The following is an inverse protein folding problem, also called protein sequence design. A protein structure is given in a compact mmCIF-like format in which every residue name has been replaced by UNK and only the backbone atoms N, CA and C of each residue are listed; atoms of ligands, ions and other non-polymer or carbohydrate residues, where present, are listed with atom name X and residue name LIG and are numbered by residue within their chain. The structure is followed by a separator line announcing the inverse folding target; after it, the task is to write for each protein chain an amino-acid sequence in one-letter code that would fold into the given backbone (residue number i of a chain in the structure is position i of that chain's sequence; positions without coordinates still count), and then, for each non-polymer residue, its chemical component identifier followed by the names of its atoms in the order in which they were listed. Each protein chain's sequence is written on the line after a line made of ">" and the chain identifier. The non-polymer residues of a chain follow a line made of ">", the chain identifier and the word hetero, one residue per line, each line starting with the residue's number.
data_IF_313108525087
#
_entry.id   IF_313108525087
#
_cell.length_a   1.000
_cell.length_b   1.000
_cell.length_c   1.000
_cell.angle_alpha   90.00
_cell.angle_beta   90.00
_cell.angle_gamma   90.00
#
_symmetry.space_group_name_H-M   'P 1'
#
loop_
_entity.id
_entity.type
_entity.pdbx_description
1 polymer ?
#
# COMPACT_ATOMS: atom_id res chain seq x y z
N UNK A 1 -2.78 23.12 -26.28
CA UNK A 1 -3.12 22.15 -25.37
C UNK A 1 -2.99 21.93 -24.27
N UNK A 2 -3.20 22.43 -23.10
CA UNK A 2 -2.71 22.51 -21.88
C UNK A 2 -1.67 20.98 -21.75
N UNK A 3 -0.63 21.11 -20.99
CA UNK A 3 0.52 20.49 -20.34
C UNK A 3 -0.47 19.35 -19.14
N UNK A 4 -1.26 19.67 -18.28
CA UNK A 4 -1.94 19.02 -17.59
C UNK A 4 -3.22 17.99 -18.11
N UNK A 5 -3.61 18.48 -19.78
CA UNK A 5 -4.81 18.04 -20.55
C UNK A 5 -4.16 16.63 -21.19
N UNK A 6 -2.81 17.26 -21.80
CA UNK A 6 -2.20 16.32 -22.79
C UNK A 6 -2.12 15.09 -21.57
N UNK A 7 -1.40 15.55 -20.28
CA UNK A 7 -0.81 14.19 -19.61
C UNK A 7 -2.29 12.95 -18.69
N UNK A 8 -2.99 13.73 -18.54
CA UNK A 8 -4.37 13.19 -18.50
C UNK A 8 -4.90 12.27 -19.74
N UNK A 9 -5.18 12.66 -21.03
CA UNK A 9 -5.38 12.11 -21.90
C UNK A 9 -4.19 11.18 -22.18
N UNK A 10 -2.94 11.07 -22.09
CA UNK A 10 -1.73 9.94 -22.42
C UNK A 10 -1.98 8.78 -21.59
N UNK A 11 -2.67 8.95 -20.11
CA UNK A 11 -3.00 8.33 -19.05
C UNK A 11 -4.22 7.66 -19.67
N UNK A 12 -5.31 8.37 -19.41
CA UNK A 12 -6.39 7.54 -20.14
C UNK A 12 -6.36 6.62 -21.45
N UNK A 13 -5.41 6.98 -22.14
CA UNK A 13 -4.96 6.38 -23.17
C UNK A 13 -3.91 4.72 -22.99
N UNK A 14 -2.88 5.09 -21.57
CA UNK A 14 -2.14 3.51 -21.67
C UNK A 14 -3.37 2.82 -20.71
N UNK A 15 -4.25 3.51 -20.00
CA UNK A 15 -5.03 2.89 -19.50
C UNK A 15 -6.25 1.71 -20.58
N UNK A 16 -6.52 2.51 -21.41
CA UNK A 16 -7.52 1.88 -22.29
C UNK A 16 -6.71 0.77 -23.28
N UNK A 17 -5.14 1.30 -23.55
CA UNK A 17 -4.15 0.24 -24.41
C UNK A 17 -4.25 -0.62 -23.24
N UNK A 18 -3.59 -0.50 -22.50
CA UNK A 18 -3.47 -1.58 -21.28
C UNK A 18 -4.84 -3.35 -21.55
N UNK A 19 -6.03 -1.97 -21.05
CA UNK A 19 -7.20 -3.01 -20.62
C UNK A 19 -7.34 -3.88 -22.17
N UNK A 20 -8.00 -2.97 -23.67
CA UNK A 20 -8.35 -2.97 -24.68
C UNK A 20 -7.32 -4.03 -25.99
N UNK A 21 -6.25 -3.20 -25.70
CA UNK A 21 -5.42 -3.75 -26.87
C UNK A 21 -4.42 -4.92 -26.28
N UNK A 22 -3.78 -4.49 -25.38
CA UNK A 22 -2.94 -5.89 -24.64
C UNK A 22 -3.26 -6.47 -23.85
N UNK A 23 -5.19 -6.56 -23.45
CA UNK A 23 -5.60 -7.44 -22.63
C UNK A 23 -4.99 -7.73 -21.28
N UNK A 24 -4.78 -7.03 -20.84
CA UNK A 24 -3.88 -6.73 -19.19
C UNK A 24 -5.46 -6.86 -18.03
N UNK A 25 -5.19 -7.40 -17.86
CA UNK A 25 -6.30 -7.92 -16.32
C UNK A 25 -6.38 -6.20 -15.59
N UNK A 26 -7.82 -6.06 -14.94
CA UNK A 26 -7.65 -4.79 -14.42
C UNK A 26 -7.20 -4.75 -13.20
N UNK A 27 -7.35 -5.94 -12.56
CA UNK A 27 -6.14 -6.15 -11.47
C UNK A 27 -4.76 -6.84 -11.03
N UNK A 28 -4.21 -6.54 -12.76
CA UNK A 28 -2.60 -6.52 -12.98
C UNK A 28 -1.83 -5.45 -12.24
N UNK A 29 -0.51 -5.60 -11.56
CA UNK A 29 -0.21 -4.48 -10.73
C UNK A 29 0.11 -3.76 -12.19
N UNK A 30 0.56 -3.50 -13.44
CA UNK A 30 0.72 -2.67 -14.27
C UNK A 30 -0.60 -1.44 -14.49
N UNK A 31 -2.04 -2.33 -14.79
CA UNK A 31 -3.15 -1.69 -14.47
C UNK A 31 -3.23 -0.61 -13.33
N UNK A 32 -3.38 -1.33 -12.41
CA UNK A 32 -3.30 -1.34 -10.84
C UNK A 32 -2.73 0.71 -10.58
N UNK A 33 -1.22 0.25 -11.30
CA UNK A 33 -0.31 1.62 -11.34
C UNK A 33 -0.89 2.88 -12.15
N UNK A 34 -1.30 2.22 -13.27
CA UNK A 34 -1.92 3.01 -14.71
C UNK A 34 -3.31 3.70 -14.07
N UNK A 35 -4.31 2.57 -13.49
CA UNK A 35 -5.51 3.74 -12.79
C UNK A 35 -5.11 4.56 -11.60
N UNK A 36 -4.56 4.51 -10.60
CA UNK A 36 -4.38 4.82 -9.37
C UNK A 36 -3.49 6.74 -10.47
N UNK A 37 -2.49 6.18 -11.05
CA UNK A 37 -2.12 7.80 -11.32
C UNK A 37 -2.90 8.37 -12.40
N UNK A 38 -3.74 7.72 -13.04
CA UNK A 38 -4.91 8.01 -13.86
C UNK A 38 -5.77 9.02 -13.14
N UNK A 39 -6.02 8.38 -11.79
CA UNK A 39 -7.28 8.49 -10.36
C UNK A 39 -6.77 10.17 -9.99
N UNK A 40 -5.56 10.25 -9.89
CA UNK A 40 -4.51 11.27 -9.02
C UNK A 40 -4.25 12.57 -10.22
N UNK A 41 -4.33 12.35 -11.42
CA UNK A 41 -3.88 13.25 -12.85
C UNK A 41 -5.41 13.65 -12.77
N UNK A 42 -6.38 12.96 -12.91
CA UNK A 42 -7.89 13.90 -13.36
C UNK A 42 -8.05 14.62 -11.93
N UNK A 43 -8.31 14.36 -11.00
CA UNK A 43 -8.42 15.12 -9.54
C UNK A 43 -7.58 16.41 -9.63
N UNK A 44 -6.40 16.41 -10.02
CA UNK A 44 -5.30 17.56 -10.24
C UNK A 44 -5.67 18.06 -11.29
N UNK A 45 -6.04 17.28 -12.46
CA UNK A 45 -6.09 18.29 -13.32
C UNK A 45 -7.99 18.91 -12.96
N UNK A 46 -8.87 18.50 -12.29
CA UNK A 46 -10.05 19.51 -11.92
C UNK A 46 -9.82 20.39 -11.31
N UNK A 47 -8.79 20.61 -10.24
CA UNK A 47 -8.87 21.64 -9.23
C UNK A 47 -7.41 22.29 -9.27
N UNK A 48 -6.96 22.44 -10.93
CA UNK A 48 -5.68 22.81 -11.30
C UNK A 48 -5.83 24.79 -11.33
N UNK A 49 -6.69 24.89 -11.63
CA UNK A 49 -6.83 26.88 -11.00
C UNK A 49 -6.83 26.87 -9.62
N UNK A 50 -7.50 26.25 -8.71
CA UNK A 50 -7.19 26.33 -7.17
C UNK A 50 -6.01 26.10 -6.66
N UNK A 51 -5.40 25.28 -7.29
CA UNK A 51 -3.98 25.02 -6.91
C UNK A 51 -3.03 25.97 -7.37
N UNK A 52 -3.40 26.68 -7.71
CA UNK A 52 -2.64 27.80 -8.26
C UNK A 52 -1.12 27.41 -9.47
N UNK A 53 -1.31 26.29 -10.19
CA UNK A 53 0.35 25.59 -10.67
C UNK A 53 -0.08 25.33 -12.36
N UNK A 54 -0.03 25.37 -13.30
CA UNK A 54 0.09 25.34 -14.19
C UNK A 54 1.42 24.13 -14.38
N UNK A 55 1.25 22.58 -15.28
CA UNK A 55 2.24 21.82 -15.57
C UNK A 55 3.38 22.30 -16.57
N UNK A 56 3.94 22.16 -16.51
CA UNK A 56 5.36 22.30 -17.13
C UNK A 56 5.14 20.99 -18.34
N UNK A 57 6.20 21.68 -19.43
CA UNK A 57 6.12 20.30 -20.86
C UNK A 57 6.91 18.93 -20.13
N UNK A 58 8.04 19.75 -19.67
CA UNK A 58 9.20 18.79 -19.22
C UNK A 58 8.52 17.39 -17.83
N UNK A 59 7.99 17.91 -17.10
CA UNK A 59 6.96 17.45 -16.11
C UNK A 59 6.27 16.65 -16.83
N UNK A 60 5.59 17.00 -17.48
CA UNK A 60 4.68 16.15 -18.67
C UNK A 60 5.59 14.89 -19.62
N UNK A 61 7.10 15.48 -19.78
CA UNK A 61 7.49 14.41 -20.54
C UNK A 61 7.82 13.07 -19.70
N UNK A 62 8.45 14.09 -18.31
CA UNK A 62 8.94 12.71 -17.35
C UNK A 62 7.43 11.71 -16.90
N UNK A 63 6.77 12.17 -16.80
CA UNK A 63 5.53 11.07 -15.72
C UNK A 63 5.44 10.57 -17.52
N UNK A 64 4.41 11.13 -18.28
CA UNK A 64 4.46 10.41 -19.67
C UNK A 64 5.45 9.39 -19.80
N UNK A 65 6.68 9.24 -19.94
CA UNK A 65 7.27 8.56 -20.13
C UNK A 65 7.41 7.21 -19.24
N UNK A 66 6.97 7.56 -18.01
CA UNK A 66 7.21 6.48 -16.59
C UNK A 66 6.08 6.00 -17.26
N UNK A 67 5.30 6.53 -17.21
CA UNK A 67 3.79 5.45 -17.46
C UNK A 67 3.67 5.07 -18.71
N UNK A 68 4.46 5.47 -19.60
CA UNK A 68 4.68 4.38 -20.84
C UNK A 68 5.72 3.00 -20.58
N UNK A 69 6.76 3.21 -19.72
CA UNK A 69 7.20 2.33 -19.32
C UNK A 69 6.58 1.07 -18.89
N UNK A 70 6.19 1.35 -17.82
CA UNK A 70 4.99 0.61 -16.66
C UNK A 70 4.18 -0.30 -18.12
N UNK A 71 3.27 0.74 -19.19
CA UNK A 71 2.52 -0.39 -20.05
C UNK A 71 3.43 -1.33 -20.52
N UNK A 72 4.76 -0.77 -21.24
CA UNK A 72 5.10 -1.60 -21.83
C UNK A 72 6.06 -2.79 -21.24
N UNK A 73 6.69 -3.00 -20.36
CA UNK A 73 7.04 -3.45 -19.28
C UNK A 73 5.68 -4.09 -18.72
N UNK A 74 4.59 -4.35 -18.33
CA UNK A 74 3.78 -5.05 -18.27
C UNK A 74 3.02 -6.19 -19.30
N UNK A 75 2.98 -5.04 -20.29
CA UNK A 75 2.69 -6.02 -21.77
C UNK A 75 4.32 -7.01 -22.17
N UNK A 76 5.12 -6.63 -21.46
CA UNK A 76 6.24 -7.68 -22.19
C UNK A 76 6.39 -8.66 -21.14
N UNK A 77 6.24 -8.48 -19.45
CA UNK A 77 6.31 -9.60 -18.97
C UNK A 77 4.66 -10.58 -18.69
N UNK A 78 3.70 -9.82 -19.39
CA UNK A 78 2.44 -11.39 -19.17
C UNK A 78 3.10 -11.67 -20.98
N UNK A 79 3.83 -11.36 -21.52
CA UNK A 79 3.77 -11.94 -22.79
C UNK A 79 4.95 -12.40 -23.07
N UNK A 80 6.22 -12.83 -22.08
CA UNK A 80 7.33 -13.29 -21.66
C UNK A 80 6.47 -14.73 -20.84
N UNK A 81 6.14 -14.33 -19.82
CA UNK A 81 5.49 -15.27 -18.51
C UNK A 81 4.26 -16.61 -20.12
N UNK A 82 3.65 -15.75 -20.43
CA UNK A 82 2.95 -16.44 -21.36
C UNK A 82 3.66 -17.40 -22.35
N UNK A 83 4.67 -16.93 -22.79
CA UNK A 83 5.68 -18.40 -23.83
C UNK A 83 6.36 -18.97 -23.00
N UNK A 84 7.06 -18.69 -21.75
CA UNK A 84 7.69 -19.22 -20.51
C UNK A 84 6.86 -20.21 -19.81
N UNK A 85 5.94 -19.65 -19.43
CA UNK A 85 5.41 -20.77 -18.37
C UNK A 85 3.79 -21.23 -18.71
N UNK A 86 3.71 -20.90 -20.02
CA UNK A 86 2.12 -21.10 -20.66
C UNK A 86 0.95 -20.20 -20.02
N UNK A 87 -0.26 -20.30 -20.54
CA UNK A 87 -1.42 -19.83 -20.40
C UNK A 87 -1.69 -19.77 -18.97
N UNK A 88 -2.29 -18.70 -17.91
CA UNK A 88 -2.73 -19.08 -16.83
C UNK A 88 -3.73 -20.32 -16.50
N UNK A 89 -4.27 -20.73 -17.07
CA UNK A 89 -4.99 -22.08 -17.26
C UNK A 89 -4.87 -23.35 -18.45
N UNK A 90 -3.85 -23.12 -18.91
CA UNK A 90 -3.72 -24.68 -19.58
C UNK A 90 -3.39 -26.14 -18.49
N UNK A 91 -4.05 -25.96 -17.84
CA UNK A 91 -3.98 -26.92 -16.69
C UNK A 91 -5.42 -27.38 -16.72
N UNK A 92 -6.48 -27.24 -17.79
CA UNK A 92 -7.38 -27.46 -17.92
C UNK A 92 -8.01 -29.08 -18.28
N UNK A 93 -8.66 -30.02 -17.00
CA UNK A 93 -8.97 -31.59 -17.93
C UNK A 93 -8.65 -32.13 -16.58
N UNK A 94 -8.37 -31.68 -15.33
CA UNK A 94 -7.72 -33.21 -14.13
C UNK A 94 -8.58 -32.58 -13.14
N UNK A 95 -8.25 -30.91 -12.80
CA UNK A 95 -9.18 -30.47 -11.44
C UNK A 95 -10.53 -30.26 -10.97
N UNK A 96 -11.53 -31.08 -11.32
CA UNK A 96 -12.84 -31.19 -10.57
C UNK A 96 -12.52 -30.76 -8.90
N UNK A 97 -11.59 -30.93 -8.26
CA UNK A 97 -11.56 -31.13 -7.17
C UNK A 97 -10.40 -30.12 -6.03
N UNK A 98 -9.32 -29.09 -6.77
CA UNK A 98 -8.20 -28.49 -6.47
C UNK A 98 -8.29 -27.60 -4.95
N UNK A 99 -9.51 -27.63 -4.68
CA UNK A 99 -10.11 -26.20 -3.77
C UNK A 99 -9.75 -26.55 -2.38
N UNK A 100 -8.63 -26.27 -1.51
CA UNK A 100 -7.78 -26.83 -0.33
C UNK A 100 -8.19 -25.90 0.86
N UNK A 101 -9.14 -26.27 1.61
CA UNK A 101 -9.14 -25.12 2.72
C UNK A 101 -8.36 -25.05 3.64
N UNK A 102 -7.73 -23.49 4.22
CA UNK A 102 -6.75 -23.31 4.97
C UNK A 102 -7.14 -23.57 6.55
N UNK A 103 -7.02 -24.73 7.09
CA UNK A 103 -7.37 -25.11 8.21
C UNK A 103 -5.73 -24.58 9.31
N UNK A 104 -7.06 -24.20 10.19
CA UNK A 104 -5.66 -23.93 11.41
C UNK A 104 -5.04 -25.02 11.53
N UNK A 105 -3.88 -25.22 12.57
CA UNK A 105 -3.11 -26.19 13.31
C UNK A 105 -3.90 -25.94 14.87
N UNK A 106 -4.70 -24.79 15.11
CA UNK A 106 -5.26 -24.81 16.48
C UNK A 106 -6.79 -24.66 16.37
N UNK A 107 -7.46 -24.98 16.96
CA UNK A 107 -9.07 -24.76 16.55
C UNK A 107 -9.61 -23.42 16.50
N UNK A 108 -10.40 -22.99 15.60
CA UNK A 108 -10.71 -21.48 15.44
C UNK A 108 -10.97 -20.89 16.65
N UNK A 109 -12.32 -21.57 17.15
CA UNK A 109 -12.40 -20.50 18.90
C UNK A 109 -11.02 -19.87 19.74
N UNK A 110 -10.38 -21.30 19.71
CA UNK A 110 -8.72 -20.72 20.45
C UNK A 110 -8.09 -19.81 19.90
N UNK A 111 -7.98 -19.83 18.53
CA UNK A 111 -7.21 -19.19 18.21
C UNK A 111 -7.86 -17.96 18.47
N UNK A 112 -9.11 -17.52 17.75
CA UNK A 112 -10.12 -16.55 18.09
C UNK A 112 -10.08 -15.74 19.34
N UNK A 113 -9.93 -16.47 20.39
CA UNK A 113 -9.69 -15.98 22.05
C UNK A 113 -8.41 -15.56 22.10
N UNK A 114 -7.68 -15.81 21.33
CA UNK A 114 -5.78 -15.69 21.79
C UNK A 114 -5.64 -14.45 20.79
N UNK A 115 -5.92 -14.48 19.38
CA UNK A 115 -5.67 -12.91 19.04
C UNK A 115 -6.73 -11.76 19.30
N UNK A 116 -7.53 -12.17 19.88
CA UNK A 116 -8.73 -11.22 20.64
C UNK A 116 -8.07 -10.49 21.68
N UNK A 117 -7.88 -11.41 22.50
CA UNK A 117 -7.21 -10.82 23.86
C UNK A 117 -5.51 -10.33 23.33
N UNK A 118 -4.52 -10.14 22.30
CA UNK A 118 -3.77 -9.28 22.26
C UNK A 118 -4.08 -8.49 21.27
N UNK A 119 -5.24 -8.46 20.79
CA UNK A 119 -5.67 -7.55 20.46
C UNK A 119 -6.01 -6.40 20.67
N UNK A 120 -7.20 -6.81 21.95
CA UNK A 120 -6.95 -5.92 23.35
C UNK A 120 -5.99 -5.67 24.26
N UNK A 121 -5.33 -6.58 24.89
CA UNK A 121 -3.94 -5.91 25.23
C UNK A 121 -3.01 -5.02 24.74
N UNK A 122 -2.84 -4.80 23.28
CA UNK A 122 -2.69 -3.86 22.44
C UNK A 122 -2.91 -2.47 22.42
N UNK A 123 -4.22 -2.80 22.77
CA UNK A 123 -4.92 -1.26 22.58
C UNK A 123 -4.89 -0.74 23.90
N UNK A 124 -5.02 -1.28 25.24
CA UNK A 124 -5.02 -0.70 26.14
C UNK A 124 -3.13 -0.42 26.83
N UNK A 125 -2.27 -1.22 26.35
CA UNK A 125 -0.80 -0.73 26.37
C UNK A 125 -0.67 0.47 25.15
N UNK A 126 -1.04 0.85 24.30
CA UNK A 126 -1.33 1.46 23.25
C UNK A 126 -1.53 3.23 24.47
N UNK A 127 -2.57 2.77 24.67
CA UNK A 127 -3.60 4.24 25.51
C UNK A 127 -2.63 4.14 26.74
N UNK A 128 -1.91 2.92 27.59
CA UNK A 128 -1.17 3.45 28.73
C UNK A 128 0.14 4.05 28.09
N UNK A 129 0.76 4.18 26.92
CA UNK A 129 1.74 4.95 26.46
C UNK A 129 1.26 6.20 26.09
N UNK A 130 0.06 6.84 25.14
CA UNK A 130 -0.64 7.79 25.45
C UNK A 130 -0.19 8.65 26.81
N UNK A 131 -1.02 7.89 28.01
CA UNK A 131 -1.08 8.43 29.18
C UNK A 131 0.30 8.61 29.40
N UNK A 132 1.04 8.18 29.66
CA UNK A 132 2.17 8.21 30.24
C UNK A 132 3.59 9.03 29.24
N UNK A 133 3.07 9.36 28.76
CA UNK A 133 3.93 10.14 27.60
C UNK A 133 3.38 11.70 27.30
N UNK A 134 1.85 11.62 27.70
CA UNK A 134 1.44 12.98 27.53
C UNK A 134 0.86 13.94 29.01
N UNK A 135 0.70 15.00 28.57
CA UNK A 135 0.23 15.88 30.00
C UNK A 135 -1.33 16.91 29.58
N UNK A 136 -1.48 16.44 28.01
CA UNK A 136 -2.68 17.11 27.74
C UNK A 136 -4.42 16.89 28.60
N UNK A 137 -5.08 18.04 28.31
CA UNK A 137 -6.19 18.27 29.18
C UNK A 137 -7.53 17.69 28.51
N UNK A 138 -7.26 17.32 27.01
CA UNK A 138 -8.28 16.22 26.49
C UNK A 138 -7.63 15.20 25.87
N UNK A 139 -8.58 14.61 25.51
CA UNK A 139 -7.99 13.26 24.30
C UNK A 139 -6.92 13.69 22.97
N UNK A 140 -8.58 14.38 22.54
CA UNK A 140 -7.82 15.18 21.11
C UNK A 140 -6.11 15.78 21.73
N UNK A 141 -6.12 16.57 22.57
CA UNK A 141 -4.90 17.38 23.10
C UNK A 141 -3.65 16.49 23.54
N UNK A 142 -3.68 15.23 23.88
CA UNK A 142 -2.96 14.13 24.18
C UNK A 142 -2.69 13.12 23.64
N UNK A 143 -3.57 13.19 21.71
CA UNK A 143 -3.32 12.22 21.12
C UNK A 143 -2.53 13.27 19.94
N UNK A 144 -2.59 14.57 20.08
CA UNK A 144 -2.04 15.58 19.52
C UNK A 144 -0.43 15.74 19.47
N UNK A 145 -0.41 15.74 21.23
CA UNK A 145 1.28 15.41 21.73
C UNK A 145 1.80 14.54 21.38
N UNK A 146 1.17 13.11 21.67
CA UNK A 146 1.87 12.01 21.41
C UNK A 146 2.15 11.39 19.86
N UNK A 147 1.23 12.09 18.86
CA UNK A 147 1.51 12.21 17.59
C UNK A 147 2.88 13.12 17.21
N UNK A 148 3.09 14.76 17.60
CA UNK A 148 4.19 15.17 17.82
C UNK A 148 5.67 14.25 18.20
N UNK A 149 5.25 13.66 20.04
CA UNK A 149 6.50 12.64 20.29
C UNK A 149 6.95 11.87 19.25
N UNK A 150 6.10 10.96 18.71
CA UNK A 150 5.94 9.77 17.75
C UNK A 150 6.70 10.17 16.18
N UNK A 151 6.01 11.41 15.75
CA UNK A 151 7.38 12.30 14.96
C UNK A 151 8.36 12.93 14.53
N UNK A 152 8.53 13.55 15.70
CA UNK A 152 9.81 14.36 16.35
C UNK A 152 10.41 13.58 17.68
N UNK A 153 10.68 12.35 17.25
CA UNK A 153 11.41 11.55 18.87
C UNK A 153 12.37 12.35 19.22
N UNK A 154 13.37 13.31 18.33
CA UNK A 154 14.41 14.18 18.96
C UNK A 154 14.30 15.28 19.50
N UNK A 155 12.95 15.95 19.30
CA UNK A 155 12.75 16.95 19.94
C UNK A 155 11.92 16.58 21.69
N UNK A 156 12.01 15.34 21.60
CA UNK A 156 11.18 14.87 22.84
C UNK A 156 12.00 13.49 23.33
N UNK A 157 12.97 13.74 23.68
CA UNK A 157 13.81 12.68 24.27
C UNK A 157 13.66 12.03 25.54
N UNK A 158 13.02 12.94 26.80
CA UNK A 158 12.42 12.39 27.84
C UNK A 158 11.05 11.92 27.63
N UNK A 159 10.21 11.63 26.70
CA UNK A 159 9.25 11.64 26.57
C UNK A 159 9.02 10.47 25.45
N UNK A 160 9.83 9.45 25.40
CA UNK A 160 9.52 8.25 24.55
C UNK A 160 9.63 7.28 24.96
N UNK A 161 9.11 6.87 27.11
CA UNK A 161 8.62 5.76 27.48
C UNK A 161 7.81 4.87 26.82
N UNK A 162 8.73 3.52 26.46
CA UNK A 162 8.15 1.88 25.90
C UNK A 162 7.22 2.53 24.26
N UNK A 163 7.63 3.25 23.57
CA UNK A 163 7.00 3.64 22.58
C UNK A 163 7.87 2.98 21.54
N UNK A 164 8.91 2.16 21.71
CA UNK A 164 9.73 1.47 21.22
C UNK A 164 9.15 0.27 20.87
N UNK A 165 8.71 -0.19 22.15
CA UNK A 165 7.69 -1.45 22.84
C UNK A 165 6.35 -1.31 22.23
N UNK A 166 5.62 0.05 22.18
CA UNK A 166 4.45 -0.46 21.67
C UNK A 166 4.62 -0.64 19.73
N UNK A 167 5.64 0.14 19.20
CA UNK A 167 6.11 0.01 17.51
C UNK A 167 6.15 -1.64 17.48
N UNK A 168 6.59 -2.60 18.58
CA UNK A 168 6.64 -3.94 18.73
C UNK A 168 5.62 -4.27 18.59
N UNK A 169 4.85 -3.92 19.53
CA UNK A 169 3.01 -5.01 19.25
C UNK A 169 2.89 -4.26 18.15
N UNK A 170 2.25 -3.41 17.92
CA UNK A 170 1.94 -2.65 16.25
C UNK A 170 2.07 -3.80 15.39
N UNK A 171 3.42 -3.94 15.22
CA UNK A 171 4.26 -5.10 13.83
C UNK A 171 3.40 -5.80 14.03
N UNK A 172 3.28 -6.94 15.13
CA UNK A 172 2.77 -7.97 15.36
C UNK A 172 1.23 -7.88 15.12
N UNK A 173 0.91 -7.21 15.75
CA UNK A 173 -1.07 -6.97 15.65
C UNK A 173 -0.76 -6.95 13.79
N UNK A 174 -0.26 -5.70 12.96
CA UNK A 174 -0.22 -5.41 11.92
C UNK A 174 -0.13 -6.96 10.63
N UNK A 175 0.76 -7.89 11.13
CA UNK A 175 0.88 -8.69 10.49
C UNK A 175 -0.40 -9.64 10.75
N UNK A 176 -0.72 -10.01 12.29
CA UNK A 176 -1.94 -10.88 12.51
C UNK A 176 -3.10 -10.36 11.61
N UNK A 177 -3.23 -9.34 11.17
CA UNK A 177 -4.55 -8.78 10.81
C UNK A 177 -4.78 -8.98 8.95
N UNK A 178 -3.15 -8.98 8.76
CA UNK A 178 -3.02 -9.36 7.02
C UNK A 178 -3.41 -10.39 7.42
N UNK A 179 -2.84 -11.63 7.86
CA UNK A 179 -3.34 -12.71 7.70
C UNK A 179 -4.81 -13.35 8.18
N UNK A 180 -4.82 -12.89 9.30
CA UNK A 180 -6.48 -12.96 9.18
C UNK A 180 -7.72 -12.17 8.26
N UNK A 181 -6.96 -11.16 7.64
CA UNK A 181 -7.96 -11.00 6.43
C UNK A 181 -8.12 -11.99 5.61
N UNK A 182 -6.58 -12.19 5.03
CA UNK A 182 -6.45 -13.19 3.84
C UNK A 182 -7.19 -14.44 4.09
N UNK A 183 -7.25 -15.11 5.09
CA UNK A 183 -7.65 -16.11 5.37
C UNK A 183 -9.17 -16.23 5.40
N UNK A 184 -9.99 -15.27 5.37
CA UNK A 184 -10.94 -14.86 5.86
C UNK A 184 -11.73 -15.22 4.56
N UNK A 185 -10.76 -13.99 3.80
CA UNK A 185 -11.46 -14.09 2.18
C UNK A 185 -11.49 -15.25 1.31
N UNK A 186 -9.96 -15.98 1.50
CA UNK A 186 -9.94 -17.32 1.05
C UNK A 186 -10.70 -18.54 1.03
N UNK A 187 -10.69 -18.44 2.35
CA UNK A 187 -12.05 -19.49 2.89
C UNK A 187 -13.48 -19.16 3.25
N UNK A 188 -13.50 -18.33 3.72
CA UNK A 188 -14.64 -17.56 3.99
C UNK A 188 -15.70 -17.19 2.77
N UNK A 189 -15.44 -16.54 1.70
CA UNK A 189 -15.63 -16.24 0.36
C UNK A 189 -15.34 -17.22 -0.63
N UNK A 190 -14.31 -17.12 -0.84
CA UNK A 190 -13.99 -17.69 -1.85
C UNK A 190 -14.48 -19.55 -2.17
N UNK A 191 -14.22 -20.23 -1.11
CA UNK A 191 -14.81 -21.12 -0.20
C UNK A 191 -15.79 -21.66 -0.15
N UNK A 192 -16.20 -20.65 0.27
CA UNK A 192 -18.16 -20.37 0.92
C UNK A 192 -18.50 -21.27 2.13
N UNK A 193 -16.95 -21.20 2.63
CA UNK A 193 -16.97 -22.13 4.17
C UNK A 193 -17.74 -21.25 5.38
N UNK A 194 -18.70 -21.60 5.85
CA UNK A 194 -19.72 -20.88 6.67
C UNK A 194 -18.96 -20.14 8.30
N UNK A 195 -18.17 -21.02 8.43
CA UNK A 195 -17.10 -21.23 9.85
C UNK A 195 -15.99 -19.91 9.53
N UNK A 196 -16.11 -19.67 8.86
CA UNK A 196 -15.35 -18.00 7.98
C UNK A 196 -16.37 -16.48 7.76
N UNK A 197 -17.45 -16.76 7.99
CA UNK A 197 -18.46 -15.93 7.52
C UNK A 197 -19.20 -15.06 8.72
N UNK A 198 -18.11 -15.16 9.68
CA UNK A 198 -18.40 -14.83 11.25
C UNK A 198 -17.81 -13.43 11.31
N UNK A 199 -18.63 -12.65 12.38
CA UNK A 199 -18.28 -11.15 12.69
C UNK A 199 -16.69 -11.04 13.57
N UNK A 200 -16.48 -12.02 13.97
CA UNK A 200 -15.03 -12.11 14.81
C UNK A 200 -14.30 -11.89 14.12
N UNK A 201 -13.48 -12.08 12.30
CA UNK A 201 -12.98 -11.41 11.45
C UNK A 201 -12.62 -9.95 11.44
N UNK A 202 -14.15 -9.18 11.56
CA UNK A 202 -14.48 -8.04 11.42
C UNK A 202 -14.06 -7.45 12.36
N UNK A 203 -13.96 -8.05 13.65
CA UNK A 203 -13.80 -7.55 15.15
C UNK A 203 -12.30 -7.12 14.93
N UNK A 204 -11.45 -8.43 14.62
CA UNK A 204 -9.69 -8.49 14.54
C UNK A 204 -9.47 -6.80 13.45
N UNK A 205 -10.25 -6.82 13.02
CA UNK A 205 -9.96 -5.64 11.35
C UNK A 205 -10.04 -4.17 12.23
N UNK A 206 -11.66 -4.31 12.97
CA UNK A 206 -11.71 -3.71 14.00
C UNK A 206 -11.13 -2.56 15.12
N UNK A 207 -10.29 -3.88 15.83
CA UNK A 207 -9.86 -3.69 17.13
C UNK A 207 -7.84 -3.32 16.53
N UNK A 208 -7.63 -3.94 15.33
CA UNK A 208 -6.46 -3.63 14.86
C UNK A 208 -6.27 -1.63 14.21
N UNK A 209 -7.73 -1.19 13.54
CA UNK A 209 -7.45 0.27 13.56
C UNK A 209 -7.59 0.99 14.76
N UNK A 210 -8.62 0.64 15.20
CA UNK A 210 -8.45 1.20 16.78
C UNK A 210 -6.86 1.71 17.40
N UNK A 211 -6.54 -0.06 17.25
CA UNK A 211 -5.21 0.12 18.27
C UNK A 211 -4.37 0.98 17.36
N UNK A 212 -4.35 0.74 16.02
CA UNK A 212 -3.52 1.13 15.22
C UNK A 212 -3.21 3.02 15.34
N UNK A 213 -4.73 3.73 15.28
CA UNK A 213 -4.51 4.82 15.09
C UNK A 213 -4.16 5.34 17.17
N UNK A 214 -4.25 4.92 18.22
CA UNK A 214 -3.80 5.35 19.34
C UNK A 214 -2.30 4.83 18.99
N UNK A 215 -1.45 4.05 18.92
CA UNK A 215 -0.12 3.46 18.64
C UNK A 215 0.46 4.24 18.09
N UNK A 216 0.20 4.69 16.62
CA UNK A 216 0.67 5.51 15.70
C UNK A 216 0.00 6.94 15.51
N UNK A 217 -0.81 7.28 16.43
CA UNK A 217 -1.11 8.38 15.74
C UNK A 217 -1.67 8.47 14.56
N UNK A 218 -1.88 7.38 13.62
CA UNK A 218 -2.13 7.28 12.18
C UNK A 218 -3.36 6.24 11.71
N UNK A 219 -3.73 7.19 10.61
CA UNK A 219 -4.99 6.99 10.22
C UNK A 219 -4.82 5.72 8.64
N UNK A 220 -3.89 6.09 8.12
CA UNK A 220 -3.35 5.20 6.80
C UNK A 220 -2.99 4.03 7.13
N UNK A 221 -2.87 2.98 8.23
CA UNK A 221 -3.32 1.54 8.30
C UNK A 221 -4.69 1.46 8.21
N UNK A 222 -5.52 1.85 9.01
CA UNK A 222 -7.20 1.34 8.63
C UNK A 222 -7.23 1.43 7.18
N UNK A 223 -6.59 2.21 6.25
CA UNK A 223 -6.86 2.22 4.83
C UNK A 223 -5.90 1.46 4.31
N UNK A 224 -4.68 0.78 4.35
CA UNK A 224 -4.14 -0.08 3.67
C UNK A 224 -4.30 -1.09 3.97
N UNK A 225 -5.16 -1.43 5.06
CA UNK A 225 -5.68 -2.79 5.51
C UNK A 225 -7.08 -3.27 4.13
N UNK A 226 -8.09 -1.74 4.22
CA UNK A 226 -9.10 -1.74 3.56
C UNK A 226 -8.60 -2.11 2.06
N UNK A 227 -7.80 -1.46 1.52
CA UNK A 227 -6.82 -1.90 0.05
C UNK A 227 -6.69 -3.05 0.05
N UNK A 228 -5.62 -3.86 1.04
CA UNK A 228 -5.34 -4.73 0.97
C UNK A 228 -6.55 -6.39 1.18
N UNK A 229 -7.69 -5.81 1.40
CA UNK A 229 -8.72 -6.84 1.31
C UNK A 229 -9.44 -6.71 -0.10
N UNK A 230 -9.64 -5.55 -0.08
CA UNK A 230 -10.09 -5.51 -1.95
C UNK A 230 -9.03 -6.14 -3.06
N UNK A 231 -7.84 -5.72 -2.81
CA UNK A 231 -7.27 -6.63 -3.93
C UNK A 231 -7.07 -7.85 -3.66
N UNK A 232 -7.00 -8.45 -2.12
CA UNK A 232 -7.12 -10.06 -2.18
C UNK A 232 -8.29 -10.48 -2.25
N UNK A 233 -9.51 -9.91 -2.51
CA UNK A 233 -10.48 -10.53 -2.92
C UNK A 233 -10.68 -10.48 -4.39
N UNK A 234 -10.49 -9.58 -5.19
CA UNK A 234 -10.19 -9.27 -6.73
C UNK A 234 -9.07 -10.43 -7.22
N UNK A 235 -7.90 -10.47 -6.84
CA UNK A 235 -6.62 -11.19 -6.97
C UNK A 235 -7.54 -12.79 -7.12
N UNK A 236 -7.81 -13.38 -5.89
CA UNK A 236 -8.60 -14.54 -5.82
C UNK A 236 -9.72 -14.76 -6.53
N UNK A 237 -10.75 -13.80 -6.56
CA UNK A 237 -11.71 -13.98 -7.80
C UNK A 237 -10.98 -14.19 -9.18
N UNK A 238 -9.78 -13.69 -10.10
CA UNK A 238 -9.64 -13.65 -11.23
C UNK A 238 -8.89 -14.87 -10.74
N UNK A 239 -8.10 -15.28 -10.25
CA UNK A 239 -7.73 -16.90 -10.31
C UNK A 239 -8.42 -17.98 -10.09
N UNK A 240 -9.35 -17.75 -9.51
CA UNK A 240 -10.52 -18.73 -9.24
C UNK A 240 -11.36 -19.05 -11.11
N UNK A 241 -10.97 -17.63 -12.02
CA UNK A 241 -12.12 -17.16 -12.96
C UNK A 241 -13.37 -16.88 -12.73
N UNK A 242 -14.09 -16.57 -11.63
CA UNK A 242 -15.07 -15.64 -11.43
C UNK A 242 -15.46 -13.99 -11.85
N UNK A 243 -15.12 -13.75 -13.05
CA UNK A 243 -15.11 -13.00 -14.01
C UNK A 243 -16.27 -12.46 -13.84
N UNK A 244 -17.17 -12.53 -14.05
CA UNK A 244 -19.08 -11.96 -13.41
C UNK A 244 -18.51 -11.02 -12.05
N UNK A 245 -18.51 -12.10 -11.13
CA UNK A 245 -18.28 -11.61 -10.22
C UNK A 245 -17.21 -10.39 -10.01
N UNK A 246 -16.03 -10.13 -10.38
CA UNK A 246 -15.22 -9.33 -10.57
C UNK A 246 -15.97 -7.89 -10.84
N UNK A 247 -16.70 -8.00 -11.75
CA UNK A 247 -17.67 -7.01 -12.71
C UNK A 247 -18.45 -6.24 -11.61
N UNK A 248 -19.08 -7.19 -11.32
CA UNK A 248 -20.18 -7.09 -10.04
C UNK A 248 -19.62 -5.87 -9.12
N UNK A 249 -18.61 -6.62 -8.51
CA UNK A 249 -17.83 -6.01 -7.32
C UNK A 249 -17.48 -4.50 -7.72
N UNK A 250 -17.02 -4.75 -8.88
CA UNK A 250 -16.11 -3.31 -9.42
C UNK A 250 -16.98 -2.14 -9.19
N UNK A 251 -18.51 -2.78 -9.90
CA UNK A 251 -19.63 -1.40 -9.37
C UNK A 251 -19.58 -0.63 -8.33
N UNK A 252 -19.81 -1.86 -7.14
CA UNK A 252 -19.98 -1.51 -5.93
C UNK A 252 -18.54 -0.81 -5.34
N UNK A 253 -17.70 -0.90 -5.68
CA UNK A 253 -16.74 -0.07 -5.14
C UNK A 253 -16.47 1.42 -5.44
N UNK A 254 -17.44 1.78 -6.86
CA UNK A 254 -17.28 3.04 -7.26
C UNK A 254 -17.67 4.30 -5.93
N UNK A 255 -18.81 3.87 -5.87
CA UNK A 255 -19.30 4.82 -4.18
C UNK A 255 -18.34 5.06 -3.07
N UNK A 256 -17.69 3.81 -2.90
CA UNK A 256 -16.64 3.65 -1.72
C UNK A 256 -15.95 4.14 -2.19
N UNK A 257 -14.89 4.75 -3.43
CA UNK A 257 -14.05 5.05 -3.85
C UNK A 257 -14.21 6.61 -3.82
N UNK A 258 -15.40 6.78 -4.22
CA UNK A 258 -16.02 8.01 -3.92
C UNK A 258 -15.78 9.10 -2.20
N UNK A 259 -16.67 8.13 -1.38
CA UNK A 259 -16.92 8.27 -0.01
C UNK A 259 -15.86 8.08 0.69
N UNK A 260 -14.77 7.08 0.75
CA UNK A 260 -13.74 6.97 1.31
C UNK A 260 -12.21 8.43 1.52
N UNK A 261 -12.29 8.91 0.56
CA UNK A 261 -11.34 10.08 1.34
C UNK A 261 -12.27 11.25 2.00
N UNK A 262 -13.21 11.38 1.94
CA UNK A 262 -13.82 12.53 3.07
C UNK A 262 -13.80 11.68 4.51
N UNK A 263 -14.40 10.36 4.32
CA UNK A 263 -14.33 9.86 5.71
C UNK A 263 -12.86 9.54 6.61
N UNK A 264 -11.80 9.62 5.17
CA UNK A 264 -10.50 9.59 5.74
C UNK A 264 -10.06 10.91 6.35
N UNK A 265 -10.82 11.94 5.59
CA UNK A 265 -9.92 13.21 6.35
C UNK A 265 -10.82 13.28 7.76
N UNK A 266 -11.99 12.75 7.66
CA UNK A 266 -13.40 12.82 9.45
C UNK A 266 -12.13 12.44 9.91
N UNK A 267 -12.02 11.15 9.74
CA UNK A 267 -11.05 10.47 10.78
C UNK A 267 -9.87 10.88 11.48
N UNK A 268 -9.43 12.08 10.73
CA UNK A 268 -8.02 12.83 11.13
C UNK A 268 -8.29 13.65 12.66
N UNK A 269 -9.63 13.68 13.03
CA UNK A 269 -10.04 13.78 14.40
C UNK A 269 -9.63 12.94 15.18
N UNK A 270 -9.82 12.02 14.92
CA UNK A 270 -9.59 10.86 16.12
C UNK A 270 -8.23 9.93 16.47
N UNK A 271 -7.21 11.20 15.51
CA UNK A 271 -6.04 11.10 15.32
C UNK A 271 -5.24 12.04 15.69
N UNK A 272 -5.85 13.29 15.81
CA UNK A 272 -5.36 14.60 16.56
C UNK A 272 -4.87 15.47 15.76
N UNK A 273 -5.17 15.37 14.04
CA UNK A 273 -5.02 16.21 13.08
C UNK A 273 -5.86 17.41 12.94
N UNK A 274 -5.45 18.66 12.87
CA UNK A 274 -5.80 19.50 12.38
C UNK A 274 -7.02 19.60 11.22
N UNK A 275 -6.93 19.10 10.26
CA UNK A 275 -7.16 18.98 9.41
C UNK A 275 -8.49 18.40 8.96
N UNK A 276 -8.53 17.41 10.43
CA UNK A 276 -9.91 16.75 10.57
C UNK A 276 -11.08 17.65 10.20
N UNK A 277 -11.03 18.96 10.69
CA UNK A 277 -12.03 20.00 11.06
C UNK A 277 -12.45 21.05 9.51
N UNK A 278 -11.67 20.20 8.57
CA UNK A 278 -11.85 20.94 7.32
C UNK A 278 -12.33 19.67 5.62
N UNK A 279 -13.36 19.39 6.10
CA UNK A 279 -13.68 18.19 5.09
C UNK A 279 -14.56 18.77 3.38
N UNK A 280 -13.70 19.48 3.19
CA UNK A 280 -14.31 19.90 1.90
C UNK A 280 -13.55 18.98 0.40
N UNK A 281 -14.03 19.03 -0.78
CA UNK A 281 -13.25 18.53 -1.87
C UNK A 281 -12.17 18.79 -2.22
N UNK A 282 -11.92 20.60 -2.26
CA UNK A 282 -10.37 21.23 -2.06
C UNK A 282 -9.29 19.98 -1.56
N UNK A 283 -9.74 20.15 0.07
CA UNK A 283 -8.54 19.50 0.98
C UNK A 283 -8.46 17.82 0.44
N UNK A 284 -9.23 17.18 0.12
CA UNK A 284 -9.52 15.94 -0.32
C UNK A 284 -8.35 15.72 -1.90
N UNK A 285 -8.70 16.72 -2.63
CA UNK A 285 -7.39 16.80 -3.96
C UNK A 285 -6.51 17.53 -3.72
N UNK A 286 -5.88 18.39 -2.46
CA UNK A 286 -4.65 18.83 -2.03
C UNK A 286 -3.56 17.33 -1.38
N UNK A 287 -4.66 16.56 -0.66
CA UNK A 287 -4.07 15.49 -0.41
C UNK A 287 -3.67 14.27 -1.57
N UNK A 288 -4.53 14.22 -2.25
CA UNK A 288 -4.37 13.13 -3.12
C UNK A 288 -3.82 13.35 -4.48
N UNK A 289 -3.79 14.66 -4.88
CA UNK A 289 -3.44 15.41 -5.94
C UNK A 289 -2.14 16.34 -5.92
N UNK A 290 -1.69 16.62 -4.48
CA UNK A 290 -0.82 17.29 -4.07
C UNK A 290 0.95 16.78 -4.75
N UNK A 291 0.71 14.98 -4.46
CA UNK A 291 1.34 14.60 -5.32
C UNK A 291 2.10 15.08 -6.26
N UNK A 292 1.46 15.67 -7.94
CA UNK A 292 1.93 16.20 -9.34
C UNK A 292 2.73 17.20 -9.27
N UNK A 293 1.73 18.19 -8.29
CA UNK A 293 2.23 19.44 -7.91
C UNK A 293 3.59 19.98 -7.27
N UNK A 294 3.60 19.45 -6.30
CA UNK A 294 5.09 19.02 -5.66
C UNK A 294 6.59 18.80 -7.01
N UNK A 295 6.07 17.39 -7.56
CA UNK A 295 7.09 17.25 -8.63
C UNK A 295 6.80 18.09 -9.63
N UNK A 296 5.95 18.62 -9.94
CA UNK A 296 6.84 19.37 -10.73
C UNK A 296 7.41 20.47 -10.49
N UNK A 297 7.69 20.88 -9.34
CA UNK A 297 8.26 21.64 -8.40
C UNK A 297 9.77 21.33 -8.24
N UNK A 298 9.65 20.19 -7.99
CA UNK A 298 11.00 19.53 -8.04
C UNK A 298 11.68 19.12 -9.03
N UNK A 299 10.97 19.14 -10.05
CA UNK A 299 12.12 18.68 -11.53
C UNK A 299 12.47 19.59 -11.86
N UNK A 300 11.76 21.46 -11.57
CA UNK A 300 12.58 22.71 -11.68
C UNK A 300 13.98 22.37 -10.98
N UNK A 301 13.40 22.59 -9.79
CA UNK A 301 14.53 23.09 -8.04
C UNK A 301 14.96 21.44 -8.04
N UNK A 302 15.01 19.99 -8.65
CA UNK A 302 15.90 18.96 -7.56
C UNK A 302 16.78 19.52 -6.61
N UNK A 303 16.41 18.62 -5.62
CA UNK A 303 17.45 18.67 -4.92
C UNK A 303 18.60 18.09 -5.19
N UNK A 304 20.06 18.15 -4.65
CA UNK A 304 21.28 17.47 -5.00
C UNK A 304 21.85 16.63 -4.20
N UNK A 305 21.40 15.42 -4.54
CA UNK A 305 22.00 14.29 -3.70
C UNK A 305 23.96 14.37 -4.07
N UNK A 306 24.42 13.52 -2.68
CA UNK A 306 26.01 13.61 -2.75
C UNK A 306 26.09 12.12 -3.06
N UNK A 307 25.66 11.01 -2.81
CA UNK A 307 25.39 10.03 -2.77
C UNK A 307 24.53 9.17 -4.13
N UNK A 308 25.21 8.02 -4.79
CA UNK A 308 24.52 7.40 -5.81
C UNK A 308 22.94 6.55 -5.26
N UNK A 309 21.39 7.50 -5.48
CA UNK A 309 20.45 6.70 -5.38
C UNK A 309 20.00 7.20 -3.54
N UNK A 310 21.32 8.15 -3.35
CA UNK A 310 20.50 8.53 -1.77
C UNK A 310 19.36 9.04 -1.50
N UNK A 311 18.30 9.36 -2.32
CA UNK A 311 17.08 9.96 -1.86
C UNK A 311 15.73 8.34 -2.31
N UNK A 312 16.24 7.50 -3.60
CA UNK A 312 15.83 6.60 -4.05
C UNK A 312 15.97 5.46 -2.83
N UNK A 313 16.87 5.62 -2.12
CA UNK A 313 17.29 4.15 -1.18
C UNK A 313 17.62 5.33 0.46
N UNK A 314 16.85 6.01 0.18
CA UNK A 314 17.45 6.51 1.84
C UNK A 314 17.13 5.62 3.17
N UNK A 315 16.31 4.77 3.07
CA UNK A 315 15.78 3.56 4.40
C UNK A 315 16.47 2.76 3.93
N UNK A 316 17.59 2.43 3.37
CA UNK A 316 18.52 1.25 2.76
C UNK A 316 19.80 1.86 3.61
N UNK A 317 19.91 3.29 3.20
CA UNK A 317 21.36 4.42 3.74
C UNK A 317 21.20 4.24 5.05
N UNK A 318 20.09 4.45 5.96
CA UNK A 318 19.67 5.13 6.88
C UNK A 318 20.28 3.66 8.22
N UNK A 319 20.39 2.59 7.59
CA UNK A 319 20.40 0.82 7.71
C UNK A 319 22.08 1.08 7.92
N UNK A 320 22.62 1.35 6.48
CA UNK A 320 23.84 1.04 6.45
C UNK A 320 24.79 1.93 7.26
N UNK A 321 24.15 3.26 7.91
CA UNK A 321 24.72 4.33 8.91
C UNK A 321 24.44 3.82 9.84
N UNK A 322 23.13 3.43 10.87
CA UNK A 322 22.99 2.89 11.62
C UNK A 322 23.90 1.70 12.03
N UNK A 323 24.58 0.75 10.97
CA UNK A 323 25.44 -0.21 11.29
C UNK A 323 27.33 0.24 11.16
N UNK A 324 27.20 1.40 11.05
CA UNK A 324 28.50 2.36 11.09
C UNK A 324 29.46 1.88 9.60
N UNK A 325 28.74 1.39 8.65
CA UNK A 325 29.23 0.83 7.37
C UNK A 325 28.72 2.84 5.98
N UNK A 326 28.46 2.96 6.43
CA UNK A 326 28.47 4.56 5.72
C UNK A 326 28.21 5.98 6.89
N UNK A 327 28.89 7.25 6.28
CA UNK A 327 28.55 7.91 7.17
C UNK A 327 27.76 8.91 7.43
N UNK A 328 26.98 9.48 8.71
CA UNK A 328 26.13 10.12 8.69
C UNK A 328 25.57 11.68 7.88
N UNK A 329 26.86 11.96 7.42
CA UNK A 329 26.61 12.64 5.69
C UNK A 329 25.94 12.44 4.55
N UNK A 330 25.71 10.92 5.01
CA UNK A 330 24.92 10.01 3.83
C UNK A 330 23.46 9.72 3.87
N UNK A 331 23.27 10.36 5.39
CA UNK A 331 21.80 10.09 5.57
C UNK A 331 20.96 11.90 5.05
N UNK A 332 19.68 10.95 4.40
CA UNK A 332 18.91 11.59 3.50
C UNK A 332 18.05 11.95 4.67
N UNK A 333 17.80 13.01 5.26
CA UNK A 333 16.62 13.68 6.12
C UNK A 333 15.92 14.18 4.74
N UNK A 334 14.89 13.51 4.29
CA UNK A 334 14.37 14.00 3.44
C UNK A 334 13.45 15.32 3.09
N UNK A 335 13.06 16.51 2.39
CA UNK A 335 12.80 17.86 2.29
C UNK A 335 11.70 18.15 2.96
N UNK A 336 11.91 19.67 3.75
CA UNK A 336 10.76 19.99 4.50
C UNK A 336 9.69 19.59 4.02
N UNK A 337 9.03 19.05 4.56
CA UNK A 337 6.76 18.81 4.26
C UNK A 337 6.61 19.97 3.66
N UNK A 338 6.94 21.05 4.32
CA UNK A 338 6.10 21.97 3.97
C UNK A 338 6.50 23.07 2.73
N UNK A 339 7.56 22.64 1.79
CA UNK A 339 8.11 23.08 0.94
C UNK A 339 7.84 21.99 -0.36
N UNK A 340 7.60 20.61 0.25
CA UNK A 340 7.58 19.69 -0.92
C UNK A 340 6.36 18.94 -0.80
N UNK A 341 5.70 18.85 -0.06
CA UNK A 341 4.72 18.48 0.59
C UNK A 341 4.59 16.84 0.89
N UNK A 342 3.66 15.73 0.89
CA UNK A 342 3.35 14.19 1.21
C UNK A 342 4.40 13.96 -0.32
N UNK A 343 5.25 14.47 -1.14
CA UNK A 343 5.56 14.62 -2.35
C UNK A 343 6.69 13.94 -2.82
N UNK A 344 6.77 12.78 -2.55
CA UNK A 344 8.12 11.99 -3.52
C UNK A 344 6.81 11.16 -4.15
N UNK A 345 6.58 11.28 -5.09
CA UNK A 345 5.71 10.16 -5.86
C UNK A 345 6.43 9.31 -6.29
N UNK A 346 6.01 8.33 -6.47
CA UNK A 346 6.99 7.03 -7.29
C UNK A 346 7.96 7.20 -8.20
N UNK A 347 7.75 8.52 -9.20
CA UNK A 347 9.06 9.22 -10.09
C UNK A 347 9.57 10.44 -9.00
N UNK A 348 9.34 11.08 -7.95
CA UNK A 348 10.23 12.15 -7.88
C UNK A 348 11.62 11.76 -7.92
N UNK A 349 11.68 10.29 -6.78
CA UNK A 349 13.07 10.30 -5.76
C UNK A 349 14.07 9.64 -6.97
N UNK A 350 13.27 9.28 -7.76
CA UNK A 350 14.23 8.44 -8.96
C UNK A 350 14.87 9.84 -9.62
N UNK A 351 14.15 10.64 -10.15
CA UNK A 351 14.05 11.64 -10.24
C UNK A 351 15.11 12.46 -10.16
N UNK A 352 15.22 12.86 -8.73
CA UNK A 352 15.67 13.08 -8.03
C UNK A 352 17.66 12.76 -8.18
N UNK A 353 17.91 11.57 -8.07
CA UNK A 353 19.02 10.86 -8.33
C UNK A 353 19.61 10.70 -9.34
N UNK A 354 18.82 10.57 -10.43
CA UNK A 354 19.26 9.86 -11.93
C UNK A 354 18.14 10.30 -12.93
N UNK A 355 17.67 11.64 -12.59
CA UNK A 355 16.72 12.29 -13.51
C UNK A 355 15.82 11.71 -14.39
N UNK A 356 15.34 11.66 -15.91
CA UNK A 356 14.34 10.84 -16.72
C UNK A 356 15.01 9.77 -17.00
N UNK A 357 16.28 9.35 -16.84
CA UNK A 357 16.48 7.87 -17.14
C UNK A 357 16.45 7.15 -15.91
N UNK A 358 16.29 7.78 -14.64
CA UNK A 358 15.97 7.13 -13.22
C UNK A 358 14.41 6.61 -13.56
N UNK A 359 13.89 7.75 -13.97
CA UNK A 359 12.63 7.26 -13.74
C UNK A 359 11.94 6.14 -14.60
N UNK A 360 12.35 6.10 -15.92
CA UNK A 360 12.07 4.68 -16.89
C UNK A 360 12.72 3.76 -16.07
N UNK A 361 13.98 3.49 -15.92
CA UNK A 361 15.03 2.55 -15.59
C UNK A 361 14.05 1.86 -13.92
N UNK A 362 13.77 2.84 -13.40
CA UNK A 362 13.18 2.16 -12.08
C UNK A 362 11.92 2.01 -12.69
N UNK A 363 10.77 2.95 -13.09
CA UNK A 363 9.41 2.00 -13.86
C UNK A 363 9.72 0.46 -14.29
N UNK A 364 10.10 0.74 -15.03
CA UNK A 364 10.75 -1.03 -15.20
C UNK A 364 11.17 -1.75 -14.25
N UNK A 365 11.92 -1.57 -13.91
CA UNK A 365 12.01 -2.86 -12.42
C UNK A 365 11.14 -3.10 -11.51
N UNK A 366 10.76 -1.96 -11.24
CA UNK A 366 9.44 -2.18 -9.92
C UNK A 366 8.44 -2.91 -11.06
N UNK A 367 8.17 -2.42 -12.03
CA UNK A 367 6.85 -2.94 -12.64
C UNK A 367 7.14 -4.56 -13.39
N UNK A 368 7.88 -4.84 -13.44
CA UNK A 368 8.84 -5.59 -13.90
C UNK A 368 8.66 -7.26 -12.98
N UNK A 369 8.76 -6.67 -11.45
CA UNK A 369 9.05 -7.57 -10.47
C UNK A 369 7.62 -8.12 -10.06
N UNK A 370 6.94 -6.51 -9.96
CA UNK A 370 5.74 -6.92 -9.08
C UNK A 370 4.42 -7.57 -10.29
N UNK A 371 5.06 -7.26 -11.83
CA UNK A 371 4.17 -8.13 -12.97
C UNK A 371 4.41 -9.87 -13.01
N UNK A 372 5.80 -10.27 -13.14
CA UNK A 372 6.70 -11.26 -12.86
C UNK A 372 5.73 -12.24 -11.72
N UNK A 373 5.59 -11.76 -10.59
CA UNK A 373 5.00 -12.06 -9.34
C UNK A 373 3.51 -12.42 -8.99
N UNK A 374 2.85 -11.42 -9.80
CA UNK A 374 1.72 -11.61 -10.08
C UNK A 374 1.18 -12.82 -11.26
N UNK A 375 2.05 -12.48 -12.75
CA UNK A 375 1.83 -14.13 -13.18
C UNK A 375 2.38 -15.38 -13.05
N UNK A 376 3.48 -15.29 -11.95
CA UNK A 376 3.73 -16.67 -11.47
C UNK A 376 2.60 -17.24 -10.27
N UNK A 377 2.15 -16.27 -9.53
CA UNK A 377 0.98 -16.25 -8.42
C UNK A 377 -0.06 -16.64 -8.85
N UNK A 378 -0.57 -16.50 -10.52
CA UNK A 378 -1.96 -16.80 -11.25
C UNK A 378 -1.82 -17.70 -11.76
N UNK A 379 -0.66 -18.58 -12.57
CA UNK A 379 -0.15 -19.84 -12.70
C UNK A 379 -0.19 -21.13 -11.32
N UNK A 380 0.07 -20.70 -10.11
CA UNK A 380 0.45 -21.76 -9.45
C UNK A 380 -0.92 -22.25 -8.49
N UNK A 381 -1.07 -23.65 -7.75
CA UNK A 381 -2.14 -23.88 -7.50
C UNK A 381 -2.37 -23.71 -6.15
N UNK A 382 -3.73 -23.26 -5.48
CA UNK A 382 -4.01 -23.21 -4.27
C UNK A 382 -3.66 -24.58 -3.24
N UNK A 383 -3.53 -25.49 -3.95
CA UNK A 383 -2.63 -26.80 -2.90
C UNK A 383 -1.87 -26.85 -2.65
N UNK A 384 -0.91 -25.75 -2.94
CA UNK A 384 0.27 -26.02 -2.07
C UNK A 384 0.68 -24.52 -0.58
N UNK A 385 0.83 -24.69 0.58
CA UNK A 385 0.19 -23.84 1.45
C UNK A 385 1.83 -22.26 1.36
N UNK A 386 2.73 -22.68 0.40
CA UNK A 386 3.60 -21.49 -0.09
C UNK A 386 2.68 -20.63 -0.73
N UNK A 387 2.27 -21.27 -2.28
CA UNK A 387 1.33 -20.00 -2.71
C UNK A 387 0.44 -19.39 -2.04
N UNK A 388 -0.20 -19.86 -0.72
CA UNK A 388 -1.18 -19.22 0.00
C UNK A 388 0.11 -17.89 0.75
N UNK A 389 1.16 -18.39 1.38
CA UNK A 389 2.53 -17.60 1.91
C UNK A 389 2.76 -16.35 0.62
N UNK A 390 3.26 -16.26 -0.63
CA UNK A 390 3.50 -16.08 -1.28
C UNK A 390 2.49 -14.94 -1.91
N UNK A 391 1.57 -15.27 -2.24
CA UNK A 391 0.03 -14.94 -2.69
C UNK A 391 -0.43 -13.69 -1.19
N UNK A 392 -0.18 -13.85 -0.08
CA UNK A 392 -0.67 -13.14 1.49
C UNK A 392 0.77 -11.49 1.32
N UNK A 393 1.79 -12.57 0.62
CA UNK A 393 3.12 -11.02 1.32
C UNK A 393 2.92 -10.64 -0.45
N UNK A 394 2.61 -11.15 -1.42
CA UNK A 394 3.09 -10.26 -2.75
C UNK A 394 1.87 -9.05 -2.48
N UNK A 395 0.40 -9.41 -1.92
CA UNK A 395 -1.25 -8.43 -1.80
C UNK A 395 -0.73 -7.50 -1.08
N UNK A 396 0.05 -7.89 0.51
CA UNK A 396 0.93 -6.79 1.00
C UNK A 396 1.47 -5.88 0.46
N UNK A 397 2.59 -6.13 -0.44
CA UNK A 397 3.40 -5.48 -1.33
C UNK A 397 2.62 -4.49 -1.97
N UNK A 398 1.51 -5.17 -2.81
CA UNK A 398 0.92 -4.57 -3.75
C UNK A 398 0.12 -3.60 -3.63
N UNK A 399 -0.19 -2.84 -2.23
CA UNK A 399 -1.16 -1.52 -1.61
C UNK A 399 0.08 -0.93 -1.69
N UNK A 400 1.08 -0.69 -2.37
CA UNK A 400 2.26 0.44 -2.53
C UNK A 400 2.18 0.33 -3.96
N UNK A 401 1.74 0.05 -4.55
CA UNK A 401 1.43 0.18 -6.27
C UNK A 401 -0.29 0.96 -6.45
N UNK A 402 -1.11 0.80 -5.30
CA UNK A 402 -2.52 1.59 -5.00
C UNK A 402 -2.09 3.62 -4.74
N UNK A 403 -0.82 3.29 -4.07
CA UNK A 403 -0.71 4.39 -3.63
C UNK A 403 0.10 5.29 -4.36
N UNK A 404 1.11 4.64 -5.26
CA UNK A 404 2.13 5.58 -6.64
C UNK A 404 1.61 6.76 -6.57
N UNK A 405 0.50 6.92 -7.27
CA UNK A 405 0.10 8.00 -7.16
C UNK A 405 0.36 9.56 -6.19
N UNK A 406 -0.14 8.89 -5.18
CA UNK A 406 -0.12 9.70 -4.01
C UNK A 406 0.82 10.00 -3.32
N UNK A 407 1.47 9.17 -2.92
CA UNK A 407 2.80 8.81 -2.27
C UNK A 407 3.66 7.74 -2.43
N UNK A 408 4.82 7.86 -2.26
CA UNK A 408 6.22 6.35 -2.16
C UNK A 408 6.24 5.97 -1.48
N UNK A 409 5.27 5.05 -1.36
CA UNK A 409 5.20 3.70 -0.64
C UNK A 409 6.32 3.02 -1.35
N UNK A 410 6.53 2.40 -2.34
CA UNK A 410 8.05 2.14 -2.80
C UNK A 410 8.81 1.95 -2.06
N UNK A 411 9.28 2.72 -1.78
CA UNK A 411 10.51 3.22 -0.91
C UNK A 411 10.59 2.62 0.62
N UNK A 412 8.83 2.31 1.43
CA UNK A 412 8.61 1.93 2.44
C UNK A 412 9.51 0.37 2.18
N UNK A 413 8.82 -0.62 0.83
CA UNK A 413 9.22 -1.77 1.08
C UNK A 413 10.59 -1.87 1.10
N UNK A 414 11.65 -1.09 1.06
CA UNK A 414 12.78 -1.21 1.15
C UNK A 414 13.76 -1.19 2.98
N UNK A 415 12.54 -0.62 3.75
CA UNK A 415 12.54 -0.41 5.02
C UNK A 415 12.41 -1.95 5.69
N UNK A 416 13.48 -1.95 6.57
CA UNK A 416 13.47 -3.43 7.44
C UNK A 416 12.14 -3.55 8.48
N UNK A 417 11.60 -2.32 8.88
CA UNK A 417 10.50 -3.02 9.15
C UNK A 417 9.18 -3.55 8.14
N UNK A 418 9.60 -3.25 7.24
CA UNK A 418 8.65 -4.12 5.65
C UNK A 418 8.85 -5.36 6.19
N UNK A 419 10.24 -5.47 5.89
CA UNK A 419 11.06 -7.14 5.76
C UNK A 419 10.35 -8.10 7.37
N UNK A 420 10.40 -7.44 8.56
CA UNK A 420 9.74 -7.98 9.80
C UNK A 420 8.26 -8.85 9.47
N UNK A 421 7.48 -7.30 8.65
CA UNK A 421 6.11 -7.62 8.88
C UNK A 421 5.78 -8.60 7.77
N UNK A 422 6.52 -8.63 6.25
CA UNK A 422 6.61 -10.23 5.44
C UNK A 422 7.08 -11.30 6.11
N UNK A 423 8.48 -11.26 6.93
CA UNK A 423 8.33 -12.30 7.63
C UNK A 423 7.50 -13.16 8.39
N UNK A 424 6.91 -12.26 9.33
CA UNK A 424 5.83 -12.51 10.61
C UNK A 424 4.34 -13.32 9.75
N UNK A 425 4.11 -12.56 8.72
CA UNK A 425 3.15 -12.88 7.62
C UNK A 425 3.10 -13.96 7.12
N UNK A 426 4.22 -14.92 6.68
CA UNK A 426 4.81 -15.84 6.21
C UNK A 426 4.61 -16.74 7.00
N UNK A 427 5.49 -16.70 8.24
CA UNK A 427 5.51 -17.44 9.69
C UNK A 427 4.26 -17.64 10.28
N UNK A 428 3.23 -16.97 10.29
CA UNK A 428 1.81 -17.12 10.99
C UNK A 428 1.07 -17.39 9.71
N UNK A 429 1.21 -17.68 8.32
CA UNK A 429 0.31 -18.65 7.38
C UNK A 429 1.37 -19.97 7.75
N UNK A 430 2.12 -19.89 7.29
CA UNK A 430 2.90 -21.60 7.18
C UNK A 430 2.90 -22.40 8.22
N UNK A 431 3.53 -21.98 9.56
CA UNK A 431 2.87 -22.36 10.91
C UNK A 431 2.22 -23.06 11.38
N UNK A 432 1.06 -21.60 11.48
CA UNK A 432 -0.48 -21.28 12.03
C UNK A 432 -1.68 -22.70 11.00
N UNK A 433 -1.27 -22.70 9.88
CA UNK A 433 -2.27 -23.14 9.17
C UNK A 433 -1.70 -24.46 8.20
N UNK A 434 -2.34 -25.27 7.58
CA UNK A 434 -2.61 -26.74 6.48
C UNK A 434 -3.15 -26.23 6.03
N UNK A 435 -2.77 -26.91 4.19
CA UNK A 435 -3.78 -27.15 3.28
C UNK A 435 -4.36 -28.10 3.97
N UNK A 436 -5.75 -28.43 3.52
CA UNK A 436 -6.59 -30.01 3.92
C UNK A 436 -6.76 -30.30 2.60
N UNK A 437 -5.75 -31.57 2.44
CA UNK A 437 -6.52 -32.43 0.68
C UNK A 437 -7.71 -33.04 1.84
N UNK A 438 -8.69 -33.29 1.10
CA UNK A 438 -9.87 -33.92 0.80
C UNK A 438 -10.02 -34.88 0.51
#
# INVERSE_FOLDING_TARGET
>A
MDCYLLLLVSYVTYVVLGYKKFKLPIISPTMITLLSLTIVIALGYWYRYEMGTELYFYTFIVIALGGGAILGTGYGVQRWAKINWGDPTSIENIFDSNRYPLVGIVNLSVRYKYISMYMIFFILFSLFCVFINTTGDSDVSRMTQYRDIILYPQLHPNDTRFIFINSQFYKIAWAITYVSAYVAIYNGVILNKPIFKGTGLLTIVIFFCIGSSIAMGARQPAIEIFIFMILTYLFLLVKEQYFDQVKRFLFKLIPITIISPFLYILYGILVGRHDGNNVTLQRVTELLAGGIYALNIHIWEPARTTYFGQSSFADVYDKLINFGLLPESARMAYHEFDKFGNTLSLFGRWYEDFGILGVIIMSIIVTALFSLAYEYLQRRSNGDIWTHVWTAIFLTELVSLVWAGYDDRIRALLAFYQFVIIGLIGLFIYVGYRVKIK
#
